data_IF_357102322157
#
_entry.id   IF_357102322157
#
_cell.length_a   1.000
_cell.length_b   1.000
_cell.length_c   1.000
_cell.angle_alpha   90.00
_cell.angle_beta   90.00
_cell.angle_gamma   90.00
#
_symmetry.space_group_name_H-M   'P 1'
#
loop_
_entity.id
_entity.type
_entity.pdbx_description
1 polymer ?
#
# COMPACT_ATOMS: atom_id res chain seq x y z
N UNK A 1 20.87 0.81 5.72
CA UNK A 1 19.31 0.87 6.06
C UNK A 1 19.69 -0.76 6.84
N UNK A 2 18.96 -1.10 7.81
CA UNK A 2 19.07 -2.38 8.18
C UNK A 2 17.47 -3.28 7.69
N UNK A 3 17.60 -4.69 7.70
CA UNK A 3 16.36 -5.39 7.95
C UNK A 3 16.41 -6.74 8.37
N UNK A 4 16.02 -6.96 9.52
CA UNK A 4 16.58 -7.82 10.65
C UNK A 4 17.69 -7.51 11.21
N UNK A 5 18.25 -6.58 11.27
CA UNK A 5 19.72 -6.20 12.10
C UNK A 5 20.72 -6.94 10.85
N UNK A 6 19.98 -7.20 9.83
CA UNK A 6 21.43 -7.42 9.07
C UNK A 6 21.25 -5.82 7.71
N UNK A 7 22.85 -5.83 7.35
CA UNK A 7 23.07 -4.41 6.35
C UNK A 7 22.58 -4.29 4.76
N UNK A 8 21.88 -3.81 4.27
CA UNK A 8 21.44 -4.29 2.51
C UNK A 8 22.17 -4.01 2.14
N UNK A 9 23.35 -3.39 2.63
CA UNK A 9 24.46 -3.81 1.88
C UNK A 9 25.18 -5.38 1.42
N UNK A 10 24.83 -6.16 1.90
CA UNK A 10 25.48 -7.17 2.41
C UNK A 10 24.80 -8.11 1.24
N UNK A 11 23.60 -8.29 0.60
CA UNK A 11 23.23 -8.86 -0.22
C UNK A 11 22.64 -8.09 -1.38
N UNK A 12 22.67 -9.14 -2.46
CA UNK A 12 22.59 -8.10 -3.86
C UNK A 12 20.91 -7.64 -3.73
N UNK A 13 19.96 -7.02 -4.71
CA UNK A 13 18.67 -6.86 -5.01
C UNK A 13 18.12 -8.03 -5.47
N UNK A 14 18.43 -9.00 -6.11
CA UNK A 14 17.80 -10.51 -6.22
C UNK A 14 17.83 -11.12 -5.37
N UNK A 15 18.31 -11.38 -4.15
CA UNK A 15 18.59 -11.55 -2.48
C UNK A 15 17.36 -11.28 -1.97
N UNK A 16 17.67 -10.04 -1.32
CA UNK A 16 16.27 -9.22 -1.01
C UNK A 16 14.87 -9.28 -1.45
N UNK A 17 15.27 -9.44 -2.55
CA UNK A 17 13.71 -9.39 -3.46
C UNK A 17 12.69 -10.56 -2.78
N UNK A 18 13.36 -11.86 -1.75
CA UNK A 18 12.57 -12.73 -1.03
C UNK A 18 11.92 -12.77 -0.15
N UNK A 19 12.46 -11.31 0.54
CA UNK A 19 12.12 -10.90 1.73
C UNK A 19 11.20 -9.39 1.68
N UNK A 20 11.56 -8.69 1.22
CA UNK A 20 10.86 -6.96 0.53
C UNK A 20 10.25 -7.56 -1.08
N UNK A 21 9.50 -7.43 -1.24
CA UNK A 21 8.54 -7.23 -2.24
C UNK A 21 8.40 -5.33 -2.27
N UNK A 22 8.81 -4.79 -3.44
CA UNK A 22 8.05 -3.51 -3.62
C UNK A 22 7.49 -3.08 -5.17
N UNK A 23 6.44 -2.75 -4.77
CA UNK A 23 5.49 -2.58 -6.29
C UNK A 23 5.84 -0.61 -6.51
N UNK A 24 5.94 -0.39 -7.61
CA UNK A 24 6.16 0.50 -8.44
C UNK A 24 5.08 1.11 -8.75
N UNK A 25 5.51 2.85 -8.57
CA UNK A 25 4.32 3.85 -9.20
C UNK A 25 3.77 3.85 -10.70
N UNK A 26 4.68 3.32 -11.33
CA UNK A 26 4.16 3.32 -13.04
C UNK A 26 4.52 1.83 -13.03
N UNK A 27 3.14 0.87 -13.17
CA UNK A 27 3.33 -0.40 -13.63
C UNK A 27 3.71 -1.25 -14.66
N UNK A 28 4.14 0.05 -15.68
CA UNK A 28 4.57 -0.50 -17.26
C UNK A 28 6.57 -0.44 -17.14
N UNK A 29 6.55 -0.05 -16.09
CA UNK A 29 8.16 -0.08 -15.58
C UNK A 29 8.49 -1.56 -15.01
N UNK A 30 7.60 -1.74 -14.50
CA UNK A 30 7.22 -3.60 -13.75
C UNK A 30 7.01 -5.08 -14.33
N UNK A 31 5.84 -4.53 -15.31
CA UNK A 31 5.46 -5.68 -16.42
C UNK A 31 5.83 -5.66 -17.57
N UNK A 32 6.56 -7.18 -17.96
CA UNK A 32 7.35 -7.14 -18.83
C UNK A 32 7.25 -8.85 -20.09
N UNK A 33 6.51 -9.66 -19.23
CA UNK A 33 6.18 -10.93 -19.60
C UNK A 33 4.74 -11.18 -20.58
N UNK A 34 4.50 -12.33 -21.25
CA UNK A 34 3.21 -11.70 -22.92
C UNK A 34 2.13 -12.14 -21.92
N UNK A 35 2.25 -12.65 -20.02
CA UNK A 35 0.40 -12.58 -19.95
C UNK A 35 0.46 -12.30 -18.49
N UNK A 36 -0.78 -12.18 -17.89
CA UNK A 36 -0.94 -12.03 -16.59
C UNK A 36 -0.67 -13.31 -15.71
N UNK A 37 -0.61 -14.20 -16.31
CA UNK A 37 -0.07 -15.79 -15.87
C UNK A 37 1.18 -15.94 -15.31
N UNK A 38 2.13 -15.28 -16.43
CA UNK A 38 3.41 -15.43 -16.63
C UNK A 38 3.98 -14.63 -15.17
N UNK A 39 3.58 -13.63 -15.46
CA UNK A 39 3.86 -12.45 -14.62
C UNK A 39 3.51 -12.95 -13.09
N UNK A 40 3.02 -13.66 -12.60
CA UNK A 40 2.62 -14.27 -11.67
C UNK A 40 3.40 -15.49 -11.18
N UNK A 41 3.70 -15.98 -12.31
CA UNK A 41 5.14 -17.12 -12.37
C UNK A 41 6.09 -16.88 -12.48
N UNK A 42 6.66 -16.07 -12.74
CA UNK A 42 7.98 -15.49 -12.92
C UNK A 42 9.08 -15.97 -11.37
N UNK A 43 8.41 -15.32 -10.34
CA UNK A 43 8.99 -14.88 -9.20
C UNK A 43 9.49 -16.43 -8.57
N UNK A 44 8.08 -16.79 -8.29
CA UNK A 44 8.21 -18.48 -7.96
C UNK A 44 9.15 -19.39 -8.46
N UNK A 45 9.11 -19.26 -9.72
CA UNK A 45 10.33 -20.19 -10.74
C UNK A 45 11.48 -19.73 -10.46
N UNK A 46 12.05 -18.79 -10.28
CA UNK A 46 13.16 -18.56 -10.02
C UNK A 46 13.98 -18.61 -8.81
N UNK A 47 13.18 -19.33 -7.82
CA UNK A 47 13.25 -19.41 -6.54
C UNK A 47 12.97 -21.11 -6.62
N UNK A 48 12.89 -21.80 -7.20
CA UNK A 48 12.94 -23.76 -7.13
C UNK A 48 10.96 -23.36 -6.48
N UNK A 49 9.88 -22.73 -6.92
CA UNK A 49 8.75 -23.23 -6.26
C UNK A 49 8.29 -24.83 -7.17
N UNK A 50 7.70 -25.46 -7.08
CA UNK A 50 7.23 -26.41 -7.63
C UNK A 50 5.64 -25.93 -8.38
N UNK A 51 5.54 -26.39 -9.65
CA UNK A 51 4.23 -26.11 -10.74
C UNK A 51 3.35 -26.34 -9.78
N UNK A 52 3.18 -26.87 -8.94
CA UNK A 52 1.60 -27.14 -7.89
C UNK A 52 1.27 -26.13 -7.04
N UNK A 53 2.49 -25.98 -6.53
CA UNK A 53 2.83 -24.77 -5.39
C UNK A 53 2.15 -23.04 -6.27
N UNK A 54 2.86 -22.73 -7.46
CA UNK A 54 2.68 -21.78 -8.33
C UNK A 54 1.18 -21.75 -8.49
N UNK A 55 0.04 -22.96 -8.98
CA UNK A 55 -0.89 -23.21 -9.33
C UNK A 55 -2.02 -22.57 -7.93
N UNK A 56 -1.45 -22.94 -7.06
CA UNK A 56 -2.54 -22.85 -6.32
C UNK A 56 -2.10 -21.26 -5.62
N UNK A 57 -1.34 -20.78 -5.80
CA UNK A 57 -0.77 -18.96 -5.49
C UNK A 57 -1.23 -18.37 -6.80
N UNK A 58 -1.25 -18.78 -7.72
CA UNK A 58 -2.12 -17.76 -9.09
C UNK A 58 -3.65 -17.91 -8.58
N UNK A 59 -4.00 -18.94 -8.42
CA UNK A 59 -5.58 -19.01 -8.37
C UNK A 59 -5.81 -17.79 -6.84
N UNK A 60 -5.40 -18.30 -5.88
CA UNK A 60 -5.52 -17.62 -4.89
C UNK A 60 -5.07 -15.55 -4.64
N UNK A 61 -3.80 -15.52 -5.46
CA UNK A 61 -3.75 -14.41 -5.85
C UNK A 61 -4.66 -13.42 -6.97
N UNK A 62 -4.88 -13.94 -7.66
CA UNK A 62 -5.88 -13.52 -9.30
C UNK A 62 -7.08 -13.46 -8.65
N UNK A 63 -7.62 -14.19 -7.52
CA UNK A 63 -8.80 -13.66 -6.67
C UNK A 63 -8.70 -12.33 -5.90
N UNK A 64 -7.62 -12.64 -5.16
CA UNK A 64 -7.61 -11.39 -4.25
C UNK A 64 -7.25 -10.20 -5.04
N UNK A 65 -6.33 -10.10 -6.03
CA UNK A 65 -6.14 -8.57 -7.35
C UNK A 65 -7.14 -8.58 -7.82
N UNK A 66 -8.57 -9.69 -7.96
CA UNK A 66 -9.38 -9.21 -8.67
C UNK A 66 -9.00 -9.94 -10.76
N UNK A 67 -8.13 -10.36 -10.76
CA UNK A 67 -8.01 -10.83 -12.28
C UNK A 67 -7.83 -12.00 -12.87
N UNK A 68 -8.70 -13.06 -12.32
CA UNK A 68 -9.58 -14.37 -12.11
C UNK A 68 -9.31 -14.97 -13.84
N UNK A 69 -9.84 -13.67 -14.33
CA UNK A 69 -10.66 -13.79 -15.65
C UNK A 69 -9.76 -13.42 -16.71
N UNK A 70 -8.66 -12.95 -16.38
CA UNK A 70 -7.57 -12.35 -16.71
C UNK A 70 -6.05 -12.74 -17.09
N UNK A 71 -6.23 -14.08 -16.58
CA UNK A 71 -4.85 -14.57 -16.68
C UNK A 71 -3.84 -14.70 -17.92
N UNK A 72 -4.87 -14.68 -18.79
CA UNK A 72 -4.32 -15.55 -20.25
C UNK A 72 -4.05 -14.11 -21.05
N UNK A 73 -4.47 -12.57 -20.65
CA UNK A 73 -4.56 -11.34 -21.15
C UNK A 73 -2.57 -11.09 -21.00
N UNK A 74 -2.48 -10.67 -22.19
CA UNK A 74 -1.23 -9.68 -22.45
C UNK A 74 -1.65 -8.34 -21.56
N UNK A 75 -0.07 -7.92 -20.35
CA UNK A 75 -0.96 -7.18 -19.47
C UNK A 75 -0.41 -5.44 -20.12
N UNK A 76 -0.52 -5.22 -21.24
CA UNK A 76 -0.36 -3.99 -22.15
C UNK A 76 -1.68 -3.95 -22.54
N UNK A 77 -2.87 -5.05 -22.27
CA UNK A 77 -4.67 -5.45 -22.94
C UNK A 77 -5.40 -5.07 -21.72
N UNK A 78 -4.27 -4.82 -20.44
CA UNK A 78 -5.19 -4.26 -18.90
C UNK A 78 -5.22 -2.79 -19.15
N UNK A 79 -6.51 -2.23 -18.53
CA UNK A 79 -6.53 -1.19 -17.98
C UNK A 79 -5.28 -0.62 -16.82
N UNK A 80 -5.15 0.91 -17.09
CA UNK A 80 -3.98 1.32 -15.71
C UNK A 80 -3.95 1.08 -14.42
N UNK A 81 -5.40 0.66 -14.11
CA UNK A 81 -5.89 0.21 -12.30
C UNK A 81 -5.57 -0.93 -12.62
N UNK A 82 -6.05 -1.93 -13.36
CA UNK A 82 -5.81 -3.57 -14.01
C UNK A 82 -4.19 -3.93 -13.57
N UNK A 83 -3.57 -3.12 -14.80
CA UNK A 83 -1.88 -3.59 -14.52
C UNK A 83 -1.41 -3.31 -13.09
N UNK A 84 -2.03 -1.79 -12.16
CA UNK A 84 -1.69 -1.70 -10.94
C UNK A 84 -1.65 -3.34 -10.02
N UNK A 85 -3.33 -3.73 -10.20
CA UNK A 85 -2.76 -4.93 -9.42
C UNK A 85 -2.31 -6.23 -10.00
N UNK A 86 -2.09 -6.24 -11.17
CA UNK A 86 -0.60 -7.47 -12.27
C UNK A 86 0.18 -6.85 -11.22
N UNK A 87 0.96 -5.95 -11.10
CA UNK A 87 2.09 -5.90 -10.39
C UNK A 87 2.17 -6.16 -8.84
N UNK A 88 1.25 -5.63 -8.14
CA UNK A 88 0.78 -6.21 -6.75
C UNK A 88 1.08 -7.84 -6.50
N UNK A 89 -0.18 -8.39 -7.48
CA UNK A 89 -0.24 -9.70 -7.11
C UNK A 89 1.27 -10.41 -7.76
N UNK A 90 2.11 -10.03 -8.81
CA UNK A 90 3.22 -10.75 -9.00
C UNK A 90 4.24 -10.11 -7.92
N UNK A 91 4.32 -9.54 -7.21
CA UNK A 91 4.62 -9.40 -5.54
C UNK A 91 4.51 -10.21 -4.69
N UNK A 92 2.94 -10.41 -4.67
CA UNK A 92 2.73 -10.98 -3.39
C UNK A 92 2.88 -12.57 -3.80
N UNK A 93 2.78 -13.10 -5.02
CA UNK A 93 3.20 -14.61 -5.00
C UNK A 93 4.50 -14.46 -4.92
N UNK A 94 5.57 -13.63 -4.67
CA UNK A 94 7.32 -14.20 -3.96
C UNK A 94 6.59 -14.61 -2.33
N UNK A 95 5.25 -13.83 -1.79
CA UNK A 95 5.47 -14.42 -0.54
C UNK A 95 6.41 -13.47 0.41
N UNK A 96 7.27 -12.38 0.39
CA UNK A 96 7.66 -11.63 1.27
C UNK A 96 7.48 -11.47 2.55
N UNK A 97 8.51 -10.96 3.52
CA UNK A 97 7.84 -10.63 4.96
C UNK A 97 7.29 -9.21 5.23
N UNK A 98 7.78 -8.48 4.09
CA UNK A 98 7.42 -6.57 4.03
C UNK A 98 7.25 -6.74 2.43
N UNK A 99 6.38 -5.80 1.98
CA UNK A 99 5.90 -5.29 0.96
C UNK A 99 5.30 -3.88 0.91
N UNK A 100 6.67 -3.16 -0.09
CA UNK A 100 5.96 -1.49 0.11
C UNK A 100 5.32 -1.60 -1.43
N UNK A 101 4.23 -0.52 -1.27
CA UNK A 101 3.18 0.30 -2.47
C UNK A 101 3.83 1.66 -2.53
N UNK A 102 4.33 1.67 -3.67
CA UNK A 102 4.46 3.21 -4.18
C UNK A 102 3.44 3.87 -4.67
N UNK A 103 2.41 4.86 -4.12
CA UNK A 103 1.79 5.19 -5.12
C UNK A 103 0.34 4.58 -5.35
N UNK A 104 0.23 3.73 -4.42
CA UNK A 104 -0.96 2.26 -5.36
C UNK A 104 -2.30 2.85 -5.54
N UNK A 105 -2.49 3.99 -5.18
CA UNK A 105 -4.32 4.60 -5.04
C UNK A 105 -4.27 5.85 -6.20
N UNK A 106 -3.10 5.76 -7.26
CA UNK A 106 -2.87 6.66 -8.32
C UNK A 106 -3.72 5.68 -9.51
N UNK A 107 -4.50 6.43 -9.74
CA UNK A 107 -5.64 6.02 -11.31
C UNK A 107 -6.44 4.84 -10.96
N UNK A 108 -6.57 5.06 -9.15
CA UNK A 108 -7.70 4.17 -8.97
C UNK A 108 -9.04 4.67 -8.94
N UNK A 109 -10.09 3.95 -8.68
CA UNK A 109 -11.47 4.26 -8.69
C UNK A 109 -12.06 3.83 -7.10
N UNK A 110 -13.35 3.80 -6.97
CA UNK A 110 -13.67 3.57 -5.49
C UNK A 110 -13.58 2.27 -4.92
N UNK A 111 -13.84 1.32 -6.25
CA UNK A 111 -13.66 -0.16 -6.27
C UNK A 111 -11.72 0.00 -5.95
N UNK A 112 -11.66 0.15 -6.88
CA UNK A 112 -9.81 0.03 -6.86
C UNK A 112 -9.33 -0.14 -5.58
N UNK A 113 -9.39 1.33 -4.59
CA UNK A 113 -9.39 1.06 -3.87
C UNK A 113 -9.47 0.31 -2.48
N UNK A 114 -11.30 0.25 -2.44
CA UNK A 114 -11.65 -0.85 -1.54
C UNK A 114 -11.13 -2.40 -2.26
N UNK A 115 -10.36 -2.53 -3.22
CA UNK A 115 -9.56 -3.52 -3.14
C UNK A 115 -8.15 -3.60 -2.95
N UNK A 116 -7.28 -2.37 -2.81
CA UNK A 116 -6.49 -2.24 -2.03
C UNK A 116 -6.33 -2.63 -0.80
N UNK A 117 -7.53 -2.09 -0.25
CA UNK A 117 -7.99 -1.49 1.62
C UNK A 117 -7.88 -3.32 1.98
N UNK A 118 -8.47 -4.20 1.02
CA UNK A 118 -8.53 -5.71 1.44
C UNK A 118 -7.54 -5.97 1.01
N UNK A 119 -7.27 -6.12 0.54
CA UNK A 119 -5.17 -6.31 -0.06
C UNK A 119 -4.56 -6.21 0.84
N UNK A 120 -4.70 -5.47 1.53
CA UNK A 120 -3.69 -4.79 2.72
C UNK A 120 -3.56 -5.20 4.18
N UNK A 121 -5.52 -5.59 4.75
CA UNK A 121 -6.01 -6.10 5.31
C UNK A 121 -5.89 -8.09 5.21
N UNK A 122 -5.64 -8.29 4.13
CA UNK A 122 -5.51 -10.03 4.34
C UNK A 122 -3.99 -9.94 4.22
N UNK A 123 -3.17 -9.11 3.83
CA UNK A 123 -1.55 -9.22 4.12
C UNK A 123 -1.35 -9.29 5.45
N UNK A 124 -1.63 -7.89 6.52
CA UNK A 124 -1.60 -7.81 8.08
C UNK A 124 -2.06 -8.96 8.47
N UNK A 125 -3.15 -9.63 8.41
CA UNK A 125 -3.94 -10.68 9.04
C UNK A 125 -2.97 -11.65 8.65
N UNK A 126 -2.27 -11.93 7.83
CA UNK A 126 -0.79 -13.21 7.36
C UNK A 126 0.09 -12.57 8.18
N UNK A 127 0.57 -11.76 8.63
CA UNK A 127 1.80 -11.08 9.50
C UNK A 127 2.59 -10.38 8.35
N UNK A 128 2.31 -9.70 7.31
CA UNK A 128 3.22 -9.29 6.39
C UNK A 128 3.30 -7.58 7.18
N UNK A 129 4.23 -7.11 6.98
CA UNK A 129 4.84 -5.99 6.87
C UNK A 129 4.16 -5.04 5.90
N UNK A 130 3.38 -3.95 5.90
CA UNK A 130 2.67 -3.12 4.80
C UNK A 130 3.19 -1.28 5.11
N UNK A 131 4.13 -1.25 4.13
CA UNK A 131 4.34 0.15 4.32
C UNK A 131 3.85 1.02 2.99
N UNK A 132 3.65 1.81 2.83
CA UNK A 132 2.61 2.50 1.44
C UNK A 132 3.71 3.99 1.46
N UNK A 133 3.87 4.33 0.33
CA UNK A 133 4.41 6.19 0.38
C UNK A 133 3.00 6.33 -0.59
N UNK A 134 2.47 7.26 0.02
CA UNK A 134 1.33 8.08 -0.74
C UNK A 134 0.95 9.71 -0.35
N UNK A 135 0.31 9.66 -0.93
CA UNK A 135 -0.01 11.58 -0.68
C UNK A 135 -2.24 11.32 -0.48
N UNK A 136 -2.34 10.37 -0.70
CA UNK A 136 -3.61 10.12 -0.30
C UNK A 136 -3.65 9.82 1.25
N UNK A 137 -4.05 11.21 1.84
CA UNK A 137 -3.89 11.08 3.60
C UNK A 137 -5.49 9.98 3.99
N UNK A 138 -6.61 10.00 3.00
CA UNK A 138 -7.64 9.22 3.33
C UNK A 138 -7.73 8.03 3.49
N UNK A 139 -6.82 7.32 2.02
CA UNK A 139 -6.35 6.04 2.19
C UNK A 139 -5.29 5.62 3.24
N UNK A 140 -4.20 6.94 4.05
CA UNK A 140 -3.35 6.33 4.57
C UNK A 140 -4.18 5.94 5.75
N UNK A 141 -5.20 7.17 6.35
CA UNK A 141 -5.58 7.13 7.96
C UNK A 141 -6.39 5.72 7.83
N UNK A 142 -7.16 5.42 7.06
CA UNK A 142 -8.02 4.03 7.40
C UNK A 142 -7.02 2.73 6.80
N UNK A 143 -5.67 2.81 6.66
CA UNK A 143 -4.86 1.66 6.46
C UNK A 143 -3.97 1.20 7.07
N UNK A 144 -3.39 2.35 7.91
CA UNK A 144 -2.34 2.85 8.62
C UNK A 144 -2.16 3.25 9.93
N UNK A 145 -1.81 2.72 11.38
CA UNK A 145 -1.91 3.66 12.14
C UNK A 145 -0.77 3.68 12.87
N UNK A 146 0.65 3.72 12.35
CA UNK A 146 1.63 4.45 12.15
C UNK A 146 2.11 5.59 10.69
N UNK A 147 2.42 6.44 10.94
CA UNK A 147 2.52 7.81 10.14
C UNK A 147 4.10 7.92 10.06
N UNK A 148 4.64 8.14 8.81
CA UNK A 148 6.02 9.00 9.01
C UNK A 148 6.17 10.41 7.92
N UNK A 149 6.21 10.92 8.59
CA UNK A 149 6.10 12.51 7.24
C UNK A 149 7.61 12.73 6.85
N UNK A 150 8.06 12.44 5.45
CA UNK A 150 9.02 13.24 5.09
C UNK A 150 9.04 14.61 4.56
N UNK A 151 10.49 15.28 4.87
CA UNK A 151 10.74 16.61 4.21
C UNK A 151 12.05 16.81 3.92
N UNK A 152 12.31 17.00 2.50
CA UNK A 152 13.56 17.28 2.34
C UNK A 152 14.73 16.16 2.62
N UNK A 153 14.30 14.85 2.78
CA UNK A 153 15.04 14.38 3.17
C UNK A 153 15.40 13.49 4.33
N UNK A 154 14.02 14.19 5.56
CA UNK A 154 14.41 13.99 6.46
C UNK A 154 13.30 13.63 7.33
N UNK A 155 13.03 12.80 8.08
CA UNK A 155 11.69 12.36 8.76
C UNK A 155 11.52 13.78 9.71
N UNK A 156 10.48 14.49 9.63
CA UNK A 156 10.07 15.66 10.33
C UNK A 156 8.89 15.00 11.72
N UNK A 157 7.86 13.68 11.00
CA UNK A 157 7.14 13.51 12.27
C UNK A 157 7.27 11.87 11.69
N UNK A 158 7.05 11.23 13.36
CA UNK A 158 6.93 10.21 12.78
C UNK A 158 6.12 9.48 14.31
N UNK A 159 4.88 9.05 14.48
CA UNK A 159 3.92 8.85 15.54
C UNK A 159 2.79 7.84 14.85
N UNK A 160 1.54 7.84 15.71
CA UNK A 160 0.31 7.53 15.00
C UNK A 160 -0.60 8.58 14.34
N UNK A 161 -1.30 8.17 13.52
CA UNK A 161 -2.01 9.01 12.22
C UNK A 161 -2.69 10.52 13.44
N UNK A 162 -3.79 9.88 14.73
CA UNK A 162 -4.03 10.90 15.30
C UNK A 162 -2.79 12.19 16.04
N UNK A 163 -1.83 11.73 16.13
CA UNK A 163 -0.36 12.66 17.05
C UNK A 163 -0.18 13.09 15.65
N UNK A 164 0.38 12.61 14.58
CA UNK A 164 0.90 13.03 13.10
C UNK A 164 -0.43 14.60 12.78
N UNK A 165 -1.08 13.74 12.58
CA UNK A 165 -2.13 14.68 12.11
C UNK A 165 -2.86 16.25 13.34
N UNK A 166 -2.73 16.01 14.03
CA UNK A 166 -2.64 16.98 15.17
C UNK A 166 -1.76 18.18 15.01
N UNK A 167 -0.30 17.99 14.26
CA UNK A 167 1.08 18.84 14.26
C UNK A 167 0.59 19.77 12.99
N UNK A 168 -0.81 20.54 13.10
CA UNK A 168 -0.92 21.43 12.22
C UNK A 168 0.31 22.17 11.28
N UNK A 169 1.37 22.87 12.01
CA UNK A 169 2.16 23.63 11.60
C UNK A 169 3.21 23.11 11.31
N UNK A 170 3.65 21.83 11.41
CA UNK A 170 4.29 20.73 11.46
C UNK A 170 4.14 20.69 9.65
N UNK A 171 2.58 20.11 9.81
CA UNK A 171 2.41 19.46 8.62
C UNK A 171 2.60 20.40 7.32
N UNK A 172 2.42 21.41 7.86
CA UNK A 172 2.83 22.97 6.52
C UNK A 172 4.03 23.10 6.27
N UNK A 173 4.74 22.40 6.46
CA UNK A 173 6.34 22.56 6.26
C UNK A 173 6.57 21.70 4.98
N UNK A 174 6.07 20.15 4.97
CA UNK A 174 6.31 19.61 4.06
C UNK A 174 5.21 19.22 3.31
N UNK A 175 4.06 20.20 3.12
CA UNK A 175 2.70 20.16 1.97
C UNK A 175 1.85 19.19 2.03
N UNK A 176 1.88 18.50 3.49
CA UNK A 176 1.04 17.51 3.81
C UNK A 176 0.06 18.02 4.14
N UNK A 177 -1.14 17.94 3.80
CA UNK A 177 -2.35 17.60 3.81
C UNK A 177 -2.86 17.30 5.13
N UNK A 178 -4.13 17.36 6.17
CA UNK A 178 -4.82 16.07 6.60
C UNK A 178 -6.63 15.77 5.63
N UNK A 179 -6.56 14.70 5.76
CA UNK A 179 -7.67 14.61 5.69
C UNK A 179 -8.81 15.74 5.66
N UNK A 180 -9.63 15.63 4.27
CA UNK A 180 -10.86 16.87 4.54
C UNK A 180 -11.76 16.72 6.08
N UNK A 181 -11.91 16.31 6.44
CA UNK A 181 -12.53 16.32 7.57
C UNK A 181 -12.12 16.47 8.90
N UNK A 182 -10.66 15.90 8.83
CA UNK A 182 -9.69 16.33 9.94
C UNK A 182 -9.62 17.73 9.87
N UNK A 183 -9.73 18.45 8.61
CA UNK A 183 -9.24 20.03 8.54
C UNK A 183 -10.68 20.88 8.55
N UNK A 184 -11.95 20.08 8.65
CA UNK A 184 -13.10 21.03 8.95
C UNK A 184 -13.22 20.82 10.74
N UNK A 185 -12.59 19.46 11.36
CA UNK A 185 -12.88 19.76 12.34
C UNK A 185 -11.82 20.83 13.39
N UNK A 186 -10.58 20.79 12.91
CA UNK A 186 -9.81 21.69 13.19
C UNK A 186 -10.03 23.36 13.04
N UNK A 187 -10.98 23.52 11.83
CA UNK A 187 -11.14 24.60 11.43
C UNK A 187 -12.42 25.16 12.67
N UNK A 188 -12.79 23.87 12.93
CA UNK A 188 -13.75 24.56 13.75
C UNK A 188 -13.76 24.72 15.77
N UNK A 189 -12.11 24.59 15.33
CA UNK A 189 -11.61 24.44 17.02
C UNK A 189 -11.87 23.60 17.99
N UNK A 190 -11.69 21.92 17.22
CA UNK A 190 -11.87 20.85 17.91
C UNK A 190 -10.40 20.67 18.10
N UNK A 191 -9.96 19.78 19.48
CA UNK A 191 -8.84 19.31 19.53
C UNK A 191 -8.14 17.65 19.53
N UNK A 192 -9.43 17.22 19.35
CA UNK A 192 -9.39 15.69 18.64
C UNK A 192 -9.19 15.69 17.34
N UNK A 193 -8.42 15.01 17.06
CA UNK A 193 -8.01 14.63 15.59
C UNK A 193 -8.95 13.42 15.44
N UNK A 194 -10.50 14.00 14.27
CA UNK A 194 -10.91 12.87 13.83
C UNK A 194 -10.62 12.72 11.87
N UNK A 195 -11.11 10.89 11.21
CA UNK A 195 -10.53 10.70 10.34
C UNK A 195 -11.79 10.23 9.57
N UNK A 196 -12.91 10.27 9.70
CA UNK A 196 -14.07 9.55 9.50
C UNK A 196 -15.42 11.14 9.99
N UNK A 197 -16.65 11.13 8.98
CA UNK A 197 -18.04 11.91 9.59
C UNK A 197 -18.19 11.35 10.78
N UNK A 198 -18.19 9.76 11.21
CA UNK A 198 -18.94 9.82 12.20
C UNK A 198 -18.69 10.21 13.34
N UNK A 199 -17.19 10.45 13.37
CA UNK A 199 -16.36 10.47 14.57
C UNK A 199 -16.15 11.81 14.65
N UNK A 200 -16.76 12.65 13.51
CA UNK A 200 -16.78 14.07 14.02
C UNK A 200 -18.27 14.42 14.13
N UNK A 201 -19.34 13.70 13.74
CA UNK A 201 -20.66 13.98 14.58
C UNK A 201 -20.69 13.37 15.84
N UNK A 202 -20.17 12.31 16.73
CA UNK A 202 -20.01 12.05 17.47
C UNK A 202 -19.28 13.08 18.55
N UNK A 203 -17.92 13.82 18.18
CA UNK A 203 -17.46 15.18 18.67
C UNK A 203 -17.85 15.80 18.68
N UNK A 204 -19.09 16.57 17.46
CA UNK A 204 -19.96 17.38 17.91
C UNK A 204 -20.92 17.43 18.92
N UNK A 205 -21.78 16.26 18.86
CA UNK A 205 -22.69 15.97 20.25
C UNK A 205 -21.55 15.87 21.27
N UNK A 206 -20.89 15.46 21.64
CA UNK A 206 -19.95 15.47 22.82
C UNK A 206 -19.83 16.86 23.26
N UNK A 207 -19.81 18.24 22.56
CA UNK A 207 -19.40 19.32 22.85
C UNK A 207 -20.55 20.06 23.27
N UNK A 208 -21.67 19.72 22.53
CA UNK A 208 -23.02 20.31 22.80
C UNK A 208 -23.89 20.26 23.91
N UNK A 209 -23.26 19.51 24.70
CA UNK A 209 -23.90 19.00 26.31
C UNK A 209 -22.12 19.41 27.13
#
# INVERSE_FOLDING_TARGET
>A
MLINDESIEKRSTAQWSKEVGYVFQNPDDQLFLESVRKEFEFGPKQIGMTQKEIDKRVEWTADLVGLSEKLDLHPLDLTLAEKKFCTIGAVIMMDPGVLIFDEPTCGQDVQGNLRLHRIIQTLKERGKLCITISHDMKFVVENFKRIIVMCRGEVILDGRAEDVFAQVETLKKSFVAPPPITKVAQGAGFTKTVFTTEAFMEALEERMV
#
